data_IF_229109120276
#
_entry.id   IF_229109120276
#
_cell.length_a   1.000
_cell.length_b   1.000
_cell.length_c   1.000
_cell.angle_alpha   90.00
_cell.angle_beta   90.00
_cell.angle_gamma   90.00
#
_symmetry.space_group_name_H-M   'P 1'
#
loop_
_entity.id
_entity.type
_entity.pdbx_description
1 polymer ?
#
# COMPACT_ATOMS: atom_id res chain seq x y z
N UNK A 1 -15.25 10.85 -10.13
CA UNK A 1 -14.70 9.94 -11.48
C UNK A 1 -13.82 8.58 -10.93
N UNK A 2 -12.38 9.04 -10.13
CA UNK A 2 -11.55 8.25 -9.60
C UNK A 2 -12.43 7.50 -8.01
N UNK A 3 -13.59 8.23 -7.41
CA UNK A 3 -13.84 7.17 -6.43
C UNK A 3 -14.76 6.18 -7.21
N UNK A 4 -15.87 6.51 -8.27
CA UNK A 4 -16.35 5.52 -9.18
C UNK A 4 -15.80 4.34 -9.47
N UNK A 5 -14.62 5.05 -10.15
CA UNK A 5 -13.15 3.99 -10.74
C UNK A 5 -12.87 3.00 -9.88
N UNK A 6 -12.24 2.79 -8.76
CA UNK A 6 -12.21 2.31 -7.58
C UNK A 6 -13.03 1.51 -7.26
N UNK A 7 -13.89 2.08 -6.77
CA UNK A 7 -15.51 1.45 -6.30
C UNK A 7 -15.53 -0.25 -7.06
N UNK A 8 -15.29 0.15 -8.68
CA UNK A 8 -15.84 -1.13 -9.62
C UNK A 8 -15.34 -2.19 -8.98
N UNK A 9 -13.97 -2.45 -8.58
CA UNK A 9 -13.46 -3.45 -8.05
C UNK A 9 -13.15 -3.89 -6.78
N UNK A 10 -14.23 -2.45 -5.90
CA UNK A 10 -13.85 -2.79 -4.20
C UNK A 10 -15.10 -3.83 -3.73
N UNK A 11 -15.58 -4.26 -2.86
CA UNK A 11 -17.08 -4.39 -2.06
C UNK A 11 -18.00 -3.61 -2.01
N UNK A 12 -17.62 -2.49 -1.75
CA UNK A 12 -18.32 -1.18 -1.06
C UNK A 12 -17.97 0.03 -2.19
N UNK A 13 -18.50 1.17 -1.82
CA UNK A 13 -18.18 2.56 -2.75
C UNK A 13 -17.60 3.57 -2.14
N UNK A 14 -16.72 4.00 -2.01
CA UNK A 14 -15.53 5.35 -2.38
C UNK A 14 -16.55 6.62 -2.26
N UNK A 15 -16.51 7.13 -1.81
CA UNK A 15 -17.20 8.75 -2.00
C UNK A 15 -15.81 9.23 -2.46
N UNK A 16 -15.93 10.51 -2.71
CA UNK A 16 -15.25 11.69 -3.42
C UNK A 16 -14.26 12.29 -2.00
N UNK A 17 -14.98 12.27 -0.85
CA UNK A 17 -13.87 12.56 0.06
C UNK A 17 -12.95 11.41 0.46
N UNK A 18 -12.99 10.59 0.17
CA UNK A 18 -12.32 9.08 0.40
C UNK A 18 -10.85 9.56 -0.52
N UNK A 19 -11.00 10.82 -1.56
CA UNK A 19 -9.71 10.65 -2.53
C UNK A 19 -9.35 11.70 -2.68
N UNK A 20 -8.05 11.86 -2.96
CA UNK A 20 -7.24 13.18 -2.82
C UNK A 20 -6.33 12.69 -3.92
N UNK A 21 -6.55 13.89 -4.94
CA UNK A 21 -5.51 13.66 -5.77
C UNK A 21 -4.06 14.56 -5.82
N UNK A 22 -3.12 13.71 -6.63
CA UNK A 22 -1.81 14.12 -6.25
C UNK A 22 -1.05 14.18 -7.74
N UNK A 23 0.38 14.94 -7.71
CA UNK A 23 0.94 14.80 -8.76
C UNK A 23 1.39 13.46 -9.07
N UNK A 24 1.13 12.72 -9.30
CA UNK A 24 1.49 11.39 -9.70
C UNK A 24 1.46 10.51 -8.62
N UNK A 25 1.89 8.91 -8.33
CA UNK A 25 1.99 8.23 -7.40
C UNK A 25 2.88 8.77 -6.90
N UNK A 26 3.94 9.52 -6.94
CA UNK A 26 5.21 9.74 -5.96
C UNK A 26 4.95 11.08 -4.94
N UNK A 27 4.06 11.61 -5.52
CA UNK A 27 3.49 13.28 -4.32
C UNK A 27 2.52 12.35 -3.45
N UNK A 28 2.18 11.11 -3.68
CA UNK A 28 1.45 10.55 -3.00
C UNK A 28 2.01 9.78 -1.68
N UNK A 29 2.88 9.64 -2.49
CA UNK A 29 4.07 8.67 -1.19
C UNK A 29 4.90 10.41 -0.14
N UNK A 30 5.02 11.10 -0.78
CA UNK A 30 6.01 12.59 -0.19
C UNK A 30 4.58 13.15 0.66
N UNK A 31 2.96 12.86 0.76
CA UNK A 31 2.32 13.33 1.43
C UNK A 31 1.93 12.25 2.75
N UNK A 32 1.99 11.33 2.13
CA UNK A 32 1.68 9.78 3.46
C UNK A 32 2.75 9.86 4.46
N UNK A 33 3.76 9.72 4.18
CA UNK A 33 4.85 9.43 5.12
C UNK A 33 5.07 10.05 5.99
N UNK A 34 4.84 11.52 5.70
CA UNK A 34 5.15 12.71 6.65
C UNK A 34 4.05 12.70 7.68
N UNK A 35 2.70 12.83 7.33
CA UNK A 35 1.66 12.32 8.03
C UNK A 35 1.79 11.61 9.13
N UNK A 36 2.27 9.93 8.27
CA UNK A 36 2.69 8.83 9.48
C UNK A 36 3.56 9.12 10.51
N UNK A 37 4.76 9.89 10.17
CA UNK A 37 5.72 10.46 10.96
C UNK A 37 5.43 11.09 12.00
N UNK A 38 5.99 10.59 13.54
CA UNK A 38 5.96 10.79 14.78
C UNK A 38 7.49 10.62 15.19
N UNK A 39 7.52 11.28 16.37
CA UNK A 39 8.98 11.08 17.06
C UNK A 39 9.02 9.38 17.34
N UNK A 40 10.12 8.69 16.86
CA UNK A 40 10.14 7.63 17.46
C UNK A 40 9.63 6.48 16.73
N UNK A 41 8.35 7.12 15.58
CA UNK A 41 8.03 6.09 14.68
C UNK A 41 8.81 5.40 13.39
N UNK A 42 8.72 3.82 13.33
CA UNK A 42 8.92 3.05 12.20
C UNK A 42 8.09 2.44 11.03
N UNK A 43 8.62 2.52 9.85
CA UNK A 43 7.90 1.48 8.87
C UNK A 43 8.11 0.69 8.44
N UNK A 44 7.21 -0.56 8.06
CA UNK A 44 7.63 -1.82 7.32
C UNK A 44 7.63 -1.25 5.74
N UNK A 45 9.01 -1.52 5.26
CA UNK A 45 9.11 -1.66 4.04
C UNK A 45 9.81 -2.88 3.58
N UNK A 46 9.09 -3.72 1.97
CA UNK A 46 9.44 -4.66 1.18
C UNK A 46 10.77 -4.75 0.98
N UNK A 47 11.55 -5.95 1.23
CA UNK A 47 12.69 -6.29 0.88
C UNK A 47 12.66 -7.15 -0.46
N UNK A 48 13.14 -6.94 -1.79
CA UNK A 48 13.22 -5.75 -2.49
C UNK A 48 12.16 -4.74 -2.67
N UNK A 49 12.02 -4.05 -2.86
CA UNK A 49 11.23 -2.38 -2.76
C UNK A 49 11.68 -1.75 -3.57
N UNK A 50 10.29 -0.46 -4.14
CA UNK A 50 10.57 1.07 -4.46
C UNK A 50 11.99 2.15 -3.89
N UNK A 51 12.52 2.35 -4.51
CA UNK A 51 13.72 3.52 -3.65
C UNK A 51 13.19 4.34 -3.07
N UNK A 52 12.00 5.03 -3.68
CA UNK A 52 11.27 6.58 -2.93
C UNK A 52 10.65 6.41 -1.45
N UNK A 53 10.35 5.20 -0.92
CA UNK A 53 10.11 4.89 0.19
C UNK A 53 11.07 5.18 0.75
N UNK A 54 12.50 4.16 0.60
CA UNK A 54 13.34 4.73 2.22
C UNK A 54 14.25 6.71 2.00
N UNK A 55 14.10 6.78 0.48
CA UNK A 55 14.25 7.98 0.62
C UNK A 55 13.39 9.32 0.91
N UNK A 56 11.93 8.96 0.79
CA UNK A 56 10.77 9.97 1.96
C UNK A 56 10.89 9.51 3.06
N UNK A 57 11.34 8.15 3.90
CA UNK A 57 11.22 7.93 5.23
C UNK A 57 12.09 8.45 5.84
N UNK A 58 13.52 8.40 5.15
CA UNK A 58 14.76 9.24 5.84
C UNK A 58 14.66 10.61 5.91
N UNK A 59 13.82 11.72 5.02
CA UNK A 59 13.77 12.61 4.92
C UNK A 59 12.61 13.61 6.18
N UNK A 60 12.05 12.58 6.25
CA UNK A 60 10.55 13.04 7.72
C UNK A 60 11.14 12.10 8.94
N UNK A 61 12.49 11.46 8.92
CA UNK A 61 13.05 10.61 10.27
C UNK A 61 12.00 9.07 10.63
N UNK A 62 11.62 9.05 9.58
CA UNK A 62 10.61 7.79 10.01
C UNK A 62 11.66 6.02 9.96
N UNK A 63 11.57 5.46 11.39
CA UNK A 63 12.80 4.67 10.79
C UNK A 63 12.25 3.28 9.40
N UNK A 64 13.07 3.20 8.44
CA UNK A 64 12.99 1.88 7.70
C UNK A 64 12.81 0.41 8.49
N UNK A 65 12.36 -0.28 8.50
CA UNK A 65 12.71 -1.77 9.03
C UNK A 65 12.02 -2.64 7.49
N UNK A 66 12.62 -3.53 7.61
CA UNK A 66 12.41 -4.16 5.92
C UNK A 66 11.66 -5.63 6.69
N UNK A 67 11.05 -5.84 5.48
CA UNK A 67 10.78 -7.36 5.27
C UNK A 67 10.82 -7.78 4.23
N UNK A 68 11.30 -9.39 4.37
CA UNK A 68 11.72 -10.11 3.10
C UNK A 68 10.39 -10.21 2.26
N UNK A 69 10.98 -10.12 0.88
CA UNK A 69 10.28 -10.80 -0.61
C UNK A 69 10.62 -12.35 -0.74
N UNK A 70 9.51 -13.15 -0.58
CA UNK A 70 10.61 -14.78 -0.19
C UNK A 70 10.71 -14.95 -2.01
N UNK A 71 11.79 -15.25 -2.80
CA UNK A 71 12.06 -15.01 -4.36
C UNK A 71 11.55 -16.68 -4.66
N UNK A 72 11.88 -17.67 -3.81
CA UNK A 72 11.58 -19.03 -3.79
C UNK A 72 9.87 -19.60 -3.38
N UNK A 73 9.18 -18.45 -2.85
CA UNK A 73 7.56 -18.50 -2.90
C UNK A 73 6.96 -18.02 -3.54
N UNK A 74 7.76 -17.46 -4.86
CA UNK A 74 7.48 -16.23 -6.22
C UNK A 74 7.09 -14.78 -5.36
N UNK A 75 8.05 -14.40 -4.43
CA UNK A 75 8.20 -13.26 -3.99
C UNK A 75 6.86 -12.73 -3.02
N UNK A 76 6.44 -13.90 -2.35
CA UNK A 76 5.48 -13.37 -1.24
C UNK A 76 5.72 -13.38 -0.12
N UNK A 77 5.20 -12.03 0.45
CA UNK A 77 5.99 -11.15 1.67
C UNK A 77 6.00 -12.21 3.09
N UNK A 78 7.47 -12.58 3.55
CA UNK A 78 7.82 -12.76 4.87
C UNK A 78 6.59 -12.43 5.77
N UNK A 79 6.02 -13.23 6.24
CA UNK A 79 4.92 -12.85 7.48
C UNK A 79 5.20 -12.80 8.35
N UNK A 80 6.37 -13.89 8.80
CA UNK A 80 7.16 -14.32 10.25
C UNK A 80 8.10 -13.32 9.94
N UNK A 81 9.01 -12.47 9.05
CA UNK A 81 9.74 -11.51 9.20
C UNK A 81 8.68 -10.06 9.49
N UNK A 82 7.69 -10.40 9.07
CA UNK A 82 7.07 -8.93 9.09
C UNK A 82 6.59 -8.87 10.89
N UNK A 83 6.09 -9.95 11.62
CA UNK A 83 5.63 -10.16 12.92
C UNK A 83 7.04 -9.59 13.85
N UNK A 84 8.39 -10.00 13.40
CA UNK A 84 9.48 -10.17 13.64
C UNK A 84 10.18 -8.49 13.95
N UNK A 85 9.78 -8.16 13.09
CA UNK A 85 10.17 -6.45 12.58
C UNK A 85 9.19 -5.26 13.54
N UNK A 86 8.08 -5.69 13.95
CA UNK A 86 6.88 -4.83 14.08
C UNK A 86 7.09 -4.50 15.96
N UNK A 87 6.87 -3.17 16.24
CA UNK A 87 6.69 -3.36 17.46
C UNK A 87 5.06 -1.91 17.64
N UNK A 88 5.56 -1.52 18.94
CA UNK A 88 4.39 -0.67 19.33
C UNK A 88 4.61 0.62 18.40
N UNK A 89 5.66 1.22 17.90
CA UNK A 89 6.00 2.61 17.06
C UNK A 89 5.42 2.57 15.64
N UNK A 90 5.62 0.51 15.07
CA UNK A 90 5.60 0.71 13.83
C UNK A 90 3.71 1.30 13.47
N UNK A 91 4.24 2.22 12.11
CA UNK A 91 2.58 3.13 11.79
C UNK A 91 2.38 2.50 10.81
N UNK A 92 2.98 1.76 10.37
CA UNK A 92 2.20 1.32 8.41
C UNK A 92 3.50 -0.21 7.92
N UNK A 93 2.54 -0.71 7.19
CA UNK A 93 3.70 -1.23 6.15
C UNK A 93 3.39 -0.59 4.61
N UNK A 94 4.33 -0.95 4.27
CA UNK A 94 4.20 -0.80 2.65
C UNK A 94 4.16 -2.07 1.44
N UNK A 95 2.85 -2.02 0.78
CA UNK A 95 2.73 -3.57 0.11
C UNK A 95 2.79 -2.80 -1.45
N UNK A 96 3.77 -3.15 -2.29
CA UNK A 96 4.00 -2.59 -3.79
C UNK A 96 3.35 -3.98 -4.98
N UNK A 97 1.84 -3.52 -5.21
CA UNK A 97 1.10 -4.95 -6.01
C UNK A 97 0.37 -4.55 -6.92
N UNK A 98 0.67 -4.62 -8.11
CA UNK A 98 2.01 -5.49 -9.09
C UNK A 98 2.98 -4.96 -8.37
N UNK A 99 4.18 -5.96 -8.22
CA UNK A 99 5.36 -5.30 -7.39
C UNK A 99 6.53 -4.74 -8.72
N UNK A 100 7.04 -3.32 -7.77
CA UNK A 100 8.12 -3.22 -8.88
C UNK A 100 9.41 -3.26 -7.26
N UNK A 101 10.81 -4.08 -7.62
CA UNK A 101 10.83 -4.40 -8.98
C UNK A 101 11.18 -6.27 -9.23
N UNK A 102 10.13 -6.54 -8.46
CA UNK A 102 10.35 -8.29 -8.68
C UNK A 102 9.09 -8.33 -9.67
N UNK A 103 7.82 -7.84 -10.31
CA UNK A 103 7.24 -8.13 -11.35
C UNK A 103 6.00 -9.03 -10.55
N UNK A 104 5.97 -9.52 -9.45
CA UNK A 104 5.09 -10.53 -8.98
C UNK A 104 3.44 -9.66 -8.85
N UNK A 105 2.43 -10.56 -8.69
CA UNK A 105 1.06 -10.42 -8.50
C UNK A 105 0.66 -11.13 -6.86
N UNK A 106 0.38 -10.72 -6.25
CA UNK A 106 0.12 -11.58 -4.80
C UNK A 106 -1.23 -12.22 -5.07
N UNK A 107 -1.39 -13.18 -4.57
CA UNK A 107 -2.91 -14.16 -4.93
C UNK A 107 -3.77 -13.15 -3.84
N UNK A 108 -4.81 -13.63 -4.05
CA UNK A 108 -5.94 -13.10 -3.02
C UNK A 108 -6.08 -13.90 -1.59
N UNK A 109 -5.49 -14.74 -1.31
CA UNK A 109 -5.35 -15.79 -0.23
C UNK A 109 -4.37 -15.47 0.48
N UNK A 110 -2.79 -14.88 -0.49
CA UNK A 110 -1.82 -14.03 0.30
C UNK A 110 -2.04 -12.68 0.71
N UNK A 111 -2.82 -12.26 -0.30
CA UNK A 111 -3.61 -10.88 0.78
C UNK A 111 -4.54 -10.83 1.31
N UNK A 112 -5.44 -11.56 1.75
CA UNK A 112 -5.71 -11.71 2.74
C UNK A 112 -5.12 -12.44 4.05
N UNK A 113 -3.91 -13.49 3.89
CA UNK A 113 -3.12 -13.50 5.35
C UNK A 113 -1.94 -12.25 5.85
N UNK A 114 -1.71 -11.21 4.16
CA UNK A 114 -1.55 -10.26 4.40
C UNK A 114 -2.46 -9.10 5.71
N UNK A 115 -3.50 -8.89 5.26
CA UNK A 115 -4.64 -8.08 5.63
C UNK A 115 -4.40 -8.42 7.06
N UNK A 116 -5.16 -9.84 7.86
CA UNK A 116 -5.11 -10.46 9.31
C UNK A 116 -3.78 -10.08 9.73
N UNK A 117 -2.93 -10.37 9.30
CA UNK A 117 -1.19 -10.31 9.72
C UNK A 117 -1.34 -8.98 10.14
N UNK A 118 -1.85 -8.05 9.49
CA UNK A 118 -1.48 -6.65 9.84
C UNK A 118 -2.36 -5.83 10.84
N UNK A 119 -3.65 -6.57 10.73
CA UNK A 119 -4.62 -5.95 11.60
C UNK A 119 -4.19 -6.52 12.80
N UNK A 120 -3.86 -8.25 13.14
CA UNK A 120 -2.76 -8.52 14.52
C UNK A 120 -2.10 -7.72 14.51
N UNK A 121 -1.45 -6.73 13.96
CA UNK A 121 -0.08 -5.99 14.47
C UNK A 121 -0.80 -4.64 14.67
N UNK A 122 -2.00 -4.34 14.95
CA UNK A 122 -2.62 -3.37 14.48
C UNK A 122 -1.85 -1.74 14.20
N UNK A 123 -1.45 -2.28 12.68
CA UNK A 123 -1.06 -1.32 11.55
C UNK A 123 -1.90 -1.03 10.49
N UNK A 124 -1.68 -0.23 9.74
CA UNK A 124 -2.28 -0.21 8.44
C UNK A 124 -1.33 -0.64 7.10
N UNK A 125 -1.97 -0.23 6.13
CA UNK A 125 -1.56 -1.14 5.15
C UNK A 125 -1.72 0.33 3.81
N UNK A 126 -0.31 0.84 3.46
CA UNK A 126 -0.41 1.34 2.44
C UNK A 126 -0.01 0.86 1.39
N UNK A 127 -1.38 0.26 0.12
CA UNK A 127 -0.89 -0.39 -0.69
C UNK A 127 -0.79 0.19 -2.38
N UNK A 128 0.47 0.36 -3.15
CA UNK A 128 1.07 0.77 -4.18
C UNK A 128 0.46 0.16 -5.02
N UNK A 129 -0.90 0.37 -5.64
CA UNK A 129 -1.26 -0.22 -7.03
C UNK A 129 -1.24 0.39 -8.24
N UNK A 130 -0.34 1.42 -8.30
CA UNK A 130 0.23 2.43 -9.33
C UNK A 130 0.26 1.48 -10.88
N UNK A 131 0.88 0.04 -10.62
CA UNK A 131 0.61 -1.01 -11.48
C UNK A 131 -0.11 -1.86 -11.82
N UNK A 132 -1.66 -1.83 -11.38
CA UNK A 132 -2.38 -2.47 -10.95
C UNK A 132 -3.03 -3.74 -12.57
N UNK A 133 -2.77 -2.39 -13.40
CA UNK A 133 -3.20 -2.66 -14.65
C UNK A 133 -2.28 -3.31 -15.74
N UNK A 134 -0.90 -3.80 -15.29
CA UNK A 134 0.20 -4.86 -15.92
C UNK A 134 0.25 -5.72 -15.07
N UNK A 135 -0.76 -6.27 -14.83
CA UNK A 135 -0.70 -7.96 -14.50
C UNK A 135 -0.93 -8.59 -15.82
N UNK A 136 0.14 -9.66 -15.84
CA UNK A 136 0.26 -10.14 -16.87
C UNK A 136 -0.02 -12.30 -16.04
N UNK A 137 -0.15 -13.09 -17.24
CA UNK A 137 -0.68 -14.37 -16.50
C UNK A 137 -1.63 -14.69 -15.98
N UNK A 138 -1.70 -15.58 -15.06
CA UNK A 138 -3.30 -16.64 -15.04
C UNK A 138 -3.58 -15.73 -13.29
N UNK A 139 -2.62 -15.39 -12.70
CA UNK A 139 -3.25 -14.49 -11.18
C UNK A 139 -3.65 -13.59 -11.68
N UNK A 140 -4.64 -12.81 -11.35
CA UNK A 140 -5.16 -11.70 -11.81
C UNK A 140 -4.60 -10.68 -10.43
N UNK A 141 -4.67 -9.12 -10.95
CA UNK A 141 -4.65 -8.14 -9.74
C UNK A 141 -5.32 -8.29 -8.89
N UNK A 142 -5.68 -7.92 -7.49
CA UNK A 142 -6.61 -8.00 -6.58
C UNK A 142 -6.27 -6.41 -5.93
N UNK A 143 -6.86 -5.31 -5.76
CA UNK A 143 -7.15 -4.05 -5.15
C UNK A 143 -6.46 -4.40 -3.17
N UNK A 144 -5.84 -4.23 -2.98
CA UNK A 144 -5.67 -4.69 -1.26
C UNK A 144 -7.07 -3.82 -0.63
N UNK A 145 -7.20 -2.91 -1.30
CA UNK A 145 -9.26 -2.14 -0.65
C UNK A 145 -10.05 -3.22 -0.49
N UNK A 146 -9.93 -4.61 -1.04
CA UNK A 146 -10.94 -5.49 -1.17
C UNK A 146 -10.85 -5.79 0.60
N UNK A 147 -9.79 -5.70 0.92
CA UNK A 147 -9.37 -6.61 2.53
C UNK A 147 -9.99 -5.25 3.65
N UNK A 148 -10.32 -4.42 3.19
CA UNK A 148 -10.24 -3.05 4.16
C UNK A 148 -11.56 -2.84 5.36
N UNK A 149 -12.29 -3.80 5.04
CA UNK A 149 -12.90 -4.50 6.44
C UNK A 149 -12.19 -5.45 7.77
N UNK A 150 -10.87 -5.41 7.56
CA UNK A 150 -10.42 -6.42 8.01
C UNK A 150 -9.40 -5.63 8.61
N UNK A 151 -8.55 -4.87 7.37
CA UNK A 151 -7.44 -3.91 8.08
C UNK A 151 -7.92 -2.28 7.06
N UNK A 152 -7.58 -1.02 7.91
CA UNK A 152 -7.50 -0.09 6.97
C UNK A 152 -6.10 0.16 6.25
N UNK A 153 -6.49 0.54 4.78
CA UNK A 153 -5.90 0.48 3.73
C UNK A 153 -5.82 2.18 2.85
N UNK A 154 -4.63 2.36 3.01
CA UNK A 154 -4.81 3.71 2.15
C UNK A 154 -4.18 3.09 0.74
N UNK A 155 -4.85 3.43 -0.47
CA UNK A 155 -3.94 2.72 -1.60
C UNK A 155 -3.78 4.02 -2.63
N UNK A 156 -2.34 3.53 -3.18
CA UNK A 156 -1.63 4.56 -4.35
C UNK A 156 -2.28 3.91 -5.78
N UNK A 157 -2.42 5.53 -6.42
CA UNK A 157 -2.63 4.96 -8.05
C UNK A 157 -2.27 6.13 -8.69
N UNK A 158 -1.86 6.11 -9.90
CA UNK A 158 -1.61 7.04 -10.93
C UNK A 158 -1.63 6.82 -12.87
N UNK A 159 -2.08 7.60 -13.17
CA UNK A 159 -1.99 7.71 -14.62
C UNK A 159 -1.15 7.28 -15.14
N UNK A 160 -0.12 7.19 -14.82
CA UNK A 160 1.31 6.94 -15.40
C UNK A 160 2.03 5.65 -16.16
N UNK A 161 1.54 4.63 -15.50
CA UNK A 161 1.58 3.55 -15.91
C UNK A 161 0.81 2.68 -16.97
N UNK A 162 -0.16 2.68 -16.73
CA UNK A 162 -1.54 2.10 -16.90
C UNK A 162 -1.92 2.87 -18.91
N UNK A 163 -1.55 4.31 -18.13
CA UNK A 163 -2.32 5.27 -19.60
C UNK A 163 -1.08 5.63 -20.65
N UNK A 164 0.18 5.19 -20.30
CA UNK A 164 1.19 5.43 -20.54
C UNK A 164 1.61 7.07 -20.81
N UNK A 165 1.17 7.62 -19.88
CA UNK A 165 1.01 9.29 -19.95
C UNK A 165 1.50 9.62 -18.33
N UNK A 166 3.06 9.38 -18.12
CA UNK A 166 3.85 9.36 -17.14
C UNK A 166 4.32 11.18 -16.97
N UNK A 167 4.17 11.71 -18.06
CA UNK A 167 4.44 13.22 -17.86
C UNK A 167 3.21 14.00 -17.64
N UNK A 168 2.08 13.72 -17.88
CA UNK A 168 1.33 14.35 -17.31
C UNK A 168 0.82 14.39 -15.22
N UNK A 169 1.55 13.53 -14.63
CA UNK A 169 1.71 13.81 -13.60
C UNK A 169 0.67 13.89 -12.63
N UNK A 170 -0.41 12.55 -12.67
CA UNK A 170 -2.06 12.72 -11.96
C UNK A 170 -1.54 11.50 -11.05
N UNK A 171 -2.29 11.05 -10.10
CA UNK A 171 -2.10 10.07 -9.20
C UNK A 171 -3.13 10.68 -8.16
N UNK A 172 -2.89 9.55 -7.48
CA UNK A 172 -4.37 9.94 -6.02
C UNK A 172 -4.05 9.04 -5.07
N UNK A 173 -4.52 9.40 -3.89
CA UNK A 173 -4.42 8.82 -2.70
C UNK A 173 -6.21 8.34 -2.34
N UNK A 174 -6.29 7.30 -1.92
CA UNK A 174 -7.33 6.79 -1.26
C UNK A 174 -7.91 6.28 -0.11
N UNK A 175 -8.59 6.46 0.95
CA UNK A 175 -8.47 5.65 2.22
C UNK A 175 -9.70 4.67 1.86
N UNK A 176 -9.43 3.16 1.75
CA UNK A 176 -10.19 2.53 2.07
C UNK A 176 -10.52 1.69 3.47
N UNK A 177 -11.16 2.66 4.26
CA UNK A 177 -11.54 2.02 5.62
C UNK A 177 -13.44 2.27 6.17
N UNK A 178 -14.04 1.24 5.39
CA UNK A 178 -15.18 1.12 5.30
C UNK A 178 -15.85 0.98 7.34
N UNK A 179 -15.10 0.61 8.06
CA UNK A 179 -15.35 0.21 9.32
C UNK A 179 -14.98 1.45 10.38
N UNK A 180 -13.92 2.70 9.69
CA UNK A 180 -13.75 3.98 10.06
C UNK A 180 -12.66 3.46 11.63
N UNK A 181 -12.12 2.57 11.40
CA UNK A 181 -10.73 2.04 11.86
C UNK A 181 -9.84 3.81 11.99
N UNK A 182 -9.35 3.94 11.04
CA UNK A 182 -8.48 5.75 10.95
C UNK A 182 -9.22 6.24 11.87
N UNK A 183 -10.81 6.53 12.00
CA UNK A 183 -11.22 7.70 12.86
C UNK A 183 -10.97 7.18 14.86
N UNK A 184 -11.21 6.21 14.65
CA UNK A 184 -10.99 5.18 16.13
C UNK A 184 -9.25 5.33 16.90
N UNK A 185 -8.85 5.15 15.94
CA UNK A 185 -7.38 5.44 16.55
C UNK A 185 -6.26 6.40 16.17
N UNK A 186 -7.16 7.36 15.62
CA UNK A 186 -6.36 8.40 15.03
C UNK A 186 -6.68 9.70 16.22
#
# INVERSE_FOLDING_TARGET
AIANYLSSDLPYQLSPEDVFLTVGGTQAIDIILPVLARPGANILLPRPGYPQYDSRAACCQLEVRYFDLLPQKGWEVDLDSLEAMTDDNTVAMVLINPSNPCGNVFTYQHLEKVAETAKKLGICVISDEVYAHVAFGNNPFVPMGVFSSIVPVITIGSLSKRWLVPGWRTGWIATCDPNKIFQKTG
#
